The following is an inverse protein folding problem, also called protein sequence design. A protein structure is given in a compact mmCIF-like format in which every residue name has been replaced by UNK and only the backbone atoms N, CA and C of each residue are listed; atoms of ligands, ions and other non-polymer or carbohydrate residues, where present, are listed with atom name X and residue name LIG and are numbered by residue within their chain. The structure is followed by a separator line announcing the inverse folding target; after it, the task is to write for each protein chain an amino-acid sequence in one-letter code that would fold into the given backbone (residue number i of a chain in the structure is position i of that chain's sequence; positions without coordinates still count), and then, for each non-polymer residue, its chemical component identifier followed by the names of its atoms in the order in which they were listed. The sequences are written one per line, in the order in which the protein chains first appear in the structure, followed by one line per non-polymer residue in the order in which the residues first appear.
data_IF_044753143796
#
_entry.id   IF_044753143796
#
_cell.length_a   1.000
_cell.length_b   1.000
_cell.length_c   1.000
_cell.angle_alpha   90.00
_cell.angle_beta   90.00
_cell.angle_gamma   90.00
#
_symmetry.space_group_name_H-M   'P 1'
#
loop_
_entity.id
_entity.type
_entity.pdbx_description
1 polymer ?
#
# COMPACT_ATOMS: atom_id res chain seq x y z
N UNK A 1 -14.15 -12.31 -2.21
CA UNK A 1 -14.55 -11.28 -3.28
C UNK A 1 -12.59 -10.61 -3.35
N UNK A 2 -12.57 -10.31 -2.14
CA UNK A 2 -11.18 -9.16 -2.14
C UNK A 2 -9.72 -9.57 -1.70
N UNK A 3 -9.36 -11.03 -1.99
CA UNK A 3 -8.56 -11.64 -1.60
C UNK A 3 -7.01 -11.40 -2.60
N UNK A 4 -7.60 -11.18 -3.78
CA UNK A 4 -6.30 -10.36 -4.63
C UNK A 4 -5.55 -9.46 -4.05
N UNK A 5 -6.17 -7.83 -3.54
CA UNK A 5 -5.84 -6.77 -2.91
C UNK A 5 -5.15 -6.84 -1.89
N UNK A 6 -5.83 -7.78 -0.85
CA UNK A 6 -5.19 -8.34 0.19
C UNK A 6 -3.87 -9.14 0.27
N UNK A 7 -4.04 -9.88 -0.88
CA UNK A 7 -2.64 -10.84 -0.88
C UNK A 7 -1.38 -9.45 -1.66
N UNK A 8 -2.06 -8.32 -2.44
CA UNK A 8 -0.82 -7.29 -2.27
C UNK A 8 -0.59 -6.94 -1.86
N UNK A 9 -1.60 -6.36 -0.69
CA UNK A 9 -1.34 -5.52 0.28
C UNK A 9 -0.31 -6.15 1.32
N UNK A 10 -0.80 -7.47 1.61
CA UNK A 10 0.59 -8.66 2.24
C UNK A 10 1.94 -8.71 1.69
N UNK A 11 2.25 -8.62 0.27
CA UNK A 11 2.94 -8.65 -0.50
C UNK A 11 4.13 -7.30 -0.02
N UNK A 12 3.23 -6.23 -0.04
CA UNK A 12 3.89 -4.95 -0.14
C UNK A 12 4.59 -4.24 1.19
N UNK A 13 3.54 -5.61 2.42
CA UNK A 13 4.10 -5.16 3.69
C UNK A 13 5.41 -5.45 3.83
N UNK A 14 6.19 -6.34 2.86
CA UNK A 14 7.25 -7.12 2.97
C UNK A 14 8.27 -6.05 2.92
N UNK A 15 7.78 -5.11 2.06
CA UNK A 15 9.03 -4.06 1.89
C UNK A 15 8.69 -2.73 3.15
N UNK A 16 8.06 -2.78 3.99
CA UNK A 16 8.04 -1.82 5.27
C UNK A 16 6.80 -0.61 4.56
N UNK A 17 6.01 -0.95 3.82
CA UNK A 17 4.87 0.05 3.15
C UNK A 17 3.88 0.38 3.68
N UNK A 18 3.24 1.18 4.27
CA UNK A 18 2.05 1.27 5.18
C UNK A 18 0.85 0.89 4.48
N UNK A 19 -0.09 -0.08 3.98
CA UNK A 19 -1.14 -0.44 3.55
C UNK A 19 -2.36 -0.56 4.33
N UNK A 20 -3.54 -0.36 3.85
CA UNK A 20 -5.14 -0.28 4.35
C UNK A 20 -6.09 -0.65 3.18
N UNK A 21 -6.81 -1.27 3.51
CA UNK A 21 -8.09 -1.32 2.56
C UNK A 21 -9.07 -1.29 3.32
N UNK A 22 -10.11 0.04 2.69
CA UNK A 22 -11.47 0.56 3.38
C UNK A 22 -12.32 0.50 2.51
N UNK A 23 -13.95 -0.16 3.14
CA UNK A 23 -15.19 -0.19 2.33
C UNK A 23 -15.81 1.39 3.09
N UNK A 24 -16.09 2.39 2.03
CA UNK A 24 -16.70 3.14 1.85
C UNK A 24 -18.11 3.25 2.20
N UNK A 25 -18.52 2.20 2.08
CA UNK A 25 -19.92 2.34 1.94
C UNK A 25 -20.41 1.23 3.15
N UNK A 26 -19.78 0.85 4.11
CA UNK A 26 -19.76 0.08 5.15
C UNK A 26 -19.09 0.85 6.24
N UNK A 27 -18.10 1.63 5.60
CA UNK A 27 -17.50 2.88 6.76
C UNK A 27 -16.24 1.47 7.57
N UNK A 28 -15.70 0.81 6.73
CA UNK A 28 -15.03 -0.23 7.76
C UNK A 28 -13.89 -0.40 6.83
N UNK A 29 -12.82 -0.65 7.86
CA UNK A 29 -11.80 -1.45 7.46
C UNK A 29 -11.99 -3.13 6.77
N UNK A 30 -11.59 -3.64 5.92
CA UNK A 30 -11.41 -4.68 5.67
C UNK A 30 -10.17 -5.51 5.71
N UNK A 31 -8.91 -4.86 5.32
CA UNK A 31 -7.48 -4.96 5.74
C UNK A 31 -6.50 -3.45 6.39
N UNK A 32 -5.80 -4.34 7.07
CA UNK A 32 -4.30 -3.25 7.24
C UNK A 32 -3.64 -4.07 7.54
N UNK A 33 -1.94 -3.29 6.79
CA UNK A 33 -1.08 -4.90 7.00
C UNK A 33 -0.52 -4.00 8.33
N UNK A 34 1.04 -5.00 8.66
CA UNK A 34 1.27 -4.55 9.89
C UNK A 34 2.04 -2.98 10.04
N UNK A 35 2.84 -2.82 8.72
CA UNK A 35 3.27 -1.66 8.72
C UNK A 35 2.04 -0.53 8.96
N UNK A 36 1.30 -0.32 8.45
CA UNK A 36 0.00 0.27 8.72
C UNK A 36 -0.50 0.29 9.79
N UNK A 37 -0.96 -0.28 10.60
CA UNK A 37 -0.88 -0.54 11.95
C UNK A 37 -0.36 -0.13 12.96
N UNK A 38 1.35 -0.24 12.77
CA UNK A 38 2.09 0.38 13.22
C UNK A 38 2.24 1.67 13.26
N UNK A 39 2.04 2.21 12.10
CA UNK A 39 2.35 3.60 11.80
C UNK A 39 0.97 4.40 12.48
N UNK A 40 -0.18 3.59 12.43
CA UNK A 40 -1.49 4.57 13.09
C UNK A 40 -1.82 4.00 13.93
N UNK A 41 -0.71 3.81 15.21
CA UNK A 41 -0.44 2.68 16.77
C UNK A 41 -2.31 2.45 17.16
N UNK A 42 -2.47 1.18 15.98
CA UNK A 42 -3.51 0.35 16.26
C UNK A 42 -3.47 -0.62 16.04
N UNK A 43 -4.15 -1.34 16.90
CA UNK A 43 -3.95 -2.98 17.01
C UNK A 43 -4.73 -3.75 16.07
N UNK A 44 -4.17 -4.63 15.50
CA UNK A 44 -5.32 -5.67 14.67
C UNK A 44 -6.51 -5.65 14.99
N UNK A 45 -7.13 -6.25 16.29
CA UNK A 45 -8.24 -6.32 16.59
C UNK A 45 -9.52 -4.83 16.89
N UNK A 46 -8.50 -4.12 16.69
CA UNK A 46 -9.38 -2.69 16.95
C UNK A 46 -9.56 -2.26 16.14
N UNK A 47 -8.84 -2.29 14.21
CA UNK A 47 -8.84 -1.53 12.80
C UNK A 47 -10.22 -2.09 12.52
N UNK A 48 -10.81 -3.33 13.14
CA UNK A 48 -11.85 -3.63 12.55
C UNK A 48 -13.05 -3.31 13.38
N UNK A 49 -13.16 -2.87 14.41
CA UNK A 49 -14.04 -2.48 14.88
C UNK A 49 -14.46 -1.00 14.70
N UNK A 50 -13.17 -0.39 14.56
CA UNK A 50 -13.43 1.01 14.84
C UNK A 50 -13.67 1.71 13.28
N UNK A 51 -14.87 2.42 13.21
CA UNK A 51 -15.56 3.29 11.75
C UNK A 51 -14.24 3.95 11.04
N UNK A 52 -14.31 3.40 10.12
CA UNK A 52 -12.95 3.92 8.93
C UNK A 52 -12.67 5.61 9.16
N UNK A 53 -14.22 6.08 8.97
CA UNK A 53 -14.30 7.47 8.69
C UNK A 53 -14.02 8.02 10.69
N UNK A 54 -13.90 7.44 11.48
CA UNK A 54 -12.67 7.90 12.92
C UNK A 54 -11.46 8.06 12.96
N UNK A 55 -11.07 7.24 11.83
CA UNK A 55 -9.37 6.82 11.64
C UNK A 55 -9.24 7.22 10.62
N UNK A 56 -9.74 8.32 9.27
CA UNK A 56 -9.39 8.18 8.28
C UNK A 56 -10.47 9.20 7.48
N UNK A 57 -9.74 10.75 7.85
CA UNK A 57 -10.49 12.22 7.16
C UNK A 57 -9.94 12.26 5.50
N UNK A 58 -10.59 12.33 4.77
CA UNK A 58 -10.47 12.36 3.22
C UNK A 58 -10.62 13.96 2.92
N UNK A 59 -9.57 14.47 2.04
CA UNK A 59 -9.46 15.77 1.95
C UNK A 59 -10.88 15.91 0.65
N UNK A 60 -11.95 16.72 1.61
CA UNK A 60 -13.71 17.48 0.69
C UNK A 60 -13.32 18.15 -0.13
N UNK A 61 -12.60 18.86 -0.04
CA UNK A 61 -12.28 19.79 -1.92
C UNK A 61 -11.90 18.51 -3.06
N UNK A 62 -11.26 17.26 -2.07
CA UNK A 62 -11.04 16.05 -3.45
C UNK A 62 -11.76 15.15 -3.92
N UNK A 63 -12.75 15.41 -3.11
CA UNK A 63 -14.03 14.09 -2.59
C UNK A 63 -15.14 14.70 -4.09
N UNK A 64 -14.52 15.30 -5.09
CA UNK A 64 -15.72 15.36 -5.83
C UNK A 64 -14.83 14.69 -7.48
N UNK A 65 -13.62 14.00 -7.07
CA UNK A 65 -13.48 13.87 -8.33
C UNK A 65 -12.92 12.27 -7.88
N UNK A 66 -14.02 11.48 -7.61
CA UNK A 66 -13.20 9.83 -7.34
C UNK A 66 -12.92 9.33 -8.56
N UNK A 67 -11.98 9.97 -9.39
CA UNK A 67 -11.59 9.16 -10.73
C UNK A 67 -10.81 8.38 -10.67
N UNK A 68 -11.10 7.24 -11.35
CA UNK A 68 -10.18 5.81 -10.86
C UNK A 68 -8.43 6.58 -11.28
N UNK A 69 -7.95 6.54 -10.97
CA UNK A 69 -5.74 6.93 -10.59
C UNK A 69 -5.44 7.92 -10.13
N UNK A 70 -6.63 9.12 -9.65
CA UNK A 70 -6.24 9.82 -9.31
C UNK A 70 -6.16 10.04 -7.47
N UNK A 71 -5.03 10.00 -6.88
CA UNK A 71 -4.55 9.77 -5.45
C UNK A 71 -5.56 10.95 -4.75
N UNK A 72 -6.28 10.96 -4.12
CA UNK A 72 -6.51 11.98 -2.95
C UNK A 72 -5.98 12.07 -1.68
N UNK A 73 -5.61 13.41 -1.12
CA UNK A 73 -4.83 13.47 -0.04
C UNK A 73 -5.87 12.55 1.35
N UNK A 74 -5.00 12.46 2.20
CA UNK A 74 -5.88 12.02 3.84
C UNK A 74 -5.53 12.10 4.28
N UNK A 75 -5.81 12.12 5.77
CA UNK A 75 -5.10 12.17 6.76
C UNK A 75 -5.67 11.31 8.15
N UNK A 76 -4.77 10.21 8.83
CA UNK A 76 -5.11 9.11 9.12
C UNK A 76 -4.52 9.96 10.84
N UNK A 77 -5.76 9.87 11.91
CA UNK A 77 -5.55 10.06 13.03
C UNK A 77 -4.97 9.24 13.88
N UNK A 78 -4.21 8.74 14.71
CA UNK A 78 -3.85 7.90 15.79
C UNK A 78 -4.69 7.98 17.11
N UNK A 79 -5.54 7.11 17.84
CA UNK A 79 -6.13 7.18 18.95
C UNK A 79 -5.33 8.14 19.79
N UNK A 80 -4.30 7.90 19.63
CA UNK A 80 -2.92 8.36 21.00
C UNK A 80 -2.57 9.71 20.83
N UNK A 81 -2.48 10.10 19.29
CA UNK A 81 -1.23 11.34 19.62
C UNK A 81 -2.48 12.30 18.68
N UNK A 82 -2.35 13.62 19.15
CA UNK A 82 -3.11 14.75 18.40
C UNK A 82 -2.77 15.32 17.01
N UNK A 83 -1.43 14.62 16.23
CA UNK A 83 -1.42 14.73 15.73
C UNK A 83 -1.73 13.64 14.34
N UNK A 84 -2.09 14.67 13.27
CA UNK A 84 -2.71 13.42 11.92
C UNK A 84 -1.37 13.24 11.13
N UNK A 85 -1.33 12.40 10.51
CA UNK A 85 -0.53 11.81 9.61
C UNK A 85 -1.57 11.64 8.35
N UNK A 86 -0.48 12.33 7.67
CA UNK A 86 -0.61 12.87 5.82
C UNK A 86 -0.60 11.53 5.14
N UNK A 87 -1.51 10.80 4.29
CA UNK A 87 -1.24 10.19 3.14
C UNK A 87 -2.10 10.14 1.97
N UNK A 88 -2.55 9.31 1.04
CA UNK A 88 -3.22 9.51 0.00
C UNK A 88 -4.17 8.16 -0.05
N UNK A 89 -5.06 8.15 -0.72
CA UNK A 89 -5.99 7.21 -1.12
C UNK A 89 -6.22 7.50 -2.38
N UNK A 90 -6.30 5.91 -3.16
CA UNK A 90 -6.71 5.45 -4.23
C UNK A 90 -8.31 4.77 -4.20
N UNK A 91 -8.93 5.38 -5.25
CA UNK A 91 -10.45 4.68 -4.65
C UNK A 91 -10.70 3.72 -6.17
N UNK A 92 -11.48 2.76 -5.58
CA UNK A 92 -11.55 1.08 -6.60
C UNK A 92 -13.18 1.24 -6.68
N UNK A 93 -13.78 0.09 -7.12
CA UNK A 93 -15.25 -0.04 -7.66
C UNK A 93 -15.42 0.06 -6.59
N UNK A 94 -16.69 -0.37 -5.88
CA UNK A 94 -17.56 -0.67 -5.13
C UNK A 94 -17.21 0.16 -3.74
N UNK A 95 -16.80 1.32 -3.71
CA UNK A 95 -16.33 2.04 -2.64
C UNK A 95 -15.33 1.40 -1.75
N UNK A 96 -14.49 0.65 -2.46
CA UNK A 96 -13.30 0.24 -1.74
C UNK A 96 -12.02 1.65 -1.97
N UNK A 97 -11.50 1.69 -1.16
CA UNK A 97 -10.74 2.53 -0.88
C UNK A 97 -9.37 2.20 -0.41
N UNK A 98 -8.05 2.28 -1.40
CA UNK A 98 -6.64 1.70 -0.69
C UNK A 98 -6.02 3.20 -0.11
N UNK A 99 -5.61 2.74 0.82
CA UNK A 99 -4.93 3.90 1.73
C UNK A 99 -3.60 3.80 1.86
N UNK A 100 -2.73 4.89 2.04
CA UNK A 100 -1.65 4.49 1.68
C UNK A 100 -1.23 5.66 2.67
N UNK A 101 -0.51 5.78 3.72
CA UNK A 101 0.61 6.49 4.60
C UNK A 101 2.78 6.40 4.06
N UNK A 102 2.92 7.40 3.75
CA UNK A 102 4.35 7.25 3.29
C UNK A 102 4.92 6.81 4.91
N UNK A 103 5.86 6.33 4.87
CA UNK A 103 6.88 5.74 6.02
C UNK A 103 7.95 7.04 6.05
N UNK A 104 7.79 8.21 7.04
CA UNK A 104 9.32 9.23 7.21
C UNK A 104 9.74 8.06 8.46
N UNK A 105 11.00 7.61 8.06
CA UNK A 105 12.38 6.94 8.40
C UNK A 105 12.52 8.70 9.26
N UNK A 106 12.49 8.66 10.74
CA UNK A 106 12.91 9.67 11.65
C UNK A 106 14.53 9.17 11.39
N UNK A 107 14.94 10.56 10.66
CA UNK A 107 16.03 10.75 10.14
C UNK A 107 17.42 10.97 11.56
N UNK A 108 17.18 10.70 12.35
CA UNK A 108 17.45 10.84 14.00
C UNK A 108 19.08 10.26 14.04
N UNK A 109 19.84 10.61 12.71
CA UNK A 109 21.62 10.41 13.41
C UNK A 109 21.76 11.35 12.48
N UNK A 110 22.06 12.67 12.97
CA UNK A 110 22.98 13.24 12.79
C UNK A 110 24.50 12.85 12.83
N UNK A 111 25.36 12.59 12.10
CA UNK A 111 26.91 13.34 12.09
C UNK A 111 27.51 11.68 11.47
N UNK A 112 27.03 10.32 11.35
CA UNK A 112 28.14 9.73 11.02
C UNK A 112 28.73 8.35 9.75
N UNK A 113 27.94 8.92 8.76
CA UNK A 113 27.81 8.33 7.17
C UNK A 113 27.19 9.04 5.63
N UNK A 114 28.47 9.90 5.48
CA UNK A 114 27.78 10.59 4.37
C UNK A 114 27.81 9.34 3.04
N UNK A 115 28.38 8.46 3.17
CA UNK A 115 28.06 6.88 2.31
C UNK A 115 26.44 6.75 2.17
N UNK A 116 26.32 6.07 4.11
CA UNK A 116 25.38 5.83 4.11
C UNK A 116 23.97 6.60 3.98
N UNK A 117 23.66 7.45 4.39
CA UNK A 117 23.26 9.03 3.89
C UNK A 117 22.77 9.03 2.81
N UNK A 118 23.71 8.82 1.56
CA UNK A 118 23.67 8.60 0.18
C UNK A 118 23.05 7.38 -0.11
N UNK A 119 22.95 6.40 0.27
CA UNK A 119 22.36 5.16 -0.26
C UNK A 119 20.98 5.05 0.35
N UNK A 120 20.93 6.01 1.82
CA UNK A 120 19.39 5.49 2.32
C UNK A 120 18.80 6.81 1.60
N UNK A 121 18.82 8.27 1.49
CA UNK A 121 18.01 8.71 0.16
C UNK A 121 18.08 8.60 -0.88
N UNK A 122 18.76 8.01 -1.61
CA UNK A 122 18.81 7.10 -3.07
C UNK A 122 17.66 5.58 -2.54
N UNK A 123 17.78 5.26 -1.59
CA UNK A 123 16.67 4.23 -0.79
C UNK A 123 15.32 4.87 -0.64
N UNK A 124 15.31 5.99 -0.02
CA UNK A 124 14.29 6.81 0.03
C UNK A 124 13.63 7.33 -0.87
N UNK A 125 14.21 7.66 -2.51
CA UNK A 125 13.41 7.80 -3.53
C UNK A 125 13.27 6.75 -4.28
N UNK A 126 13.87 5.92 -4.10
CA UNK A 126 13.06 4.81 -4.78
C UNK A 126 11.54 3.93 -4.48
N UNK A 127 11.80 4.51 -2.61
CA UNK A 127 10.37 4.11 -1.99
C UNK A 127 9.41 4.95 -2.75
N UNK A 128 9.36 6.56 -2.65
CA UNK A 128 8.83 7.14 -3.05
C UNK A 128 8.35 7.20 -4.26
N UNK A 129 9.24 6.91 -4.98
CA UNK A 129 8.95 6.49 -6.75
C UNK A 129 8.14 5.07 -6.67
N UNK A 130 8.17 4.37 -6.41
CA UNK A 130 7.55 2.99 -5.91
C UNK A 130 6.07 3.26 -5.56
N UNK A 131 6.17 4.22 -4.44
CA UNK A 131 4.86 4.36 -3.31
C UNK A 131 3.95 5.07 -4.87
N UNK A 132 4.60 6.23 -4.91
CA UNK A 132 4.24 7.60 -5.47
C UNK A 132 3.64 7.08 -7.20
N UNK A 133 4.32 6.91 -7.94
CA UNK A 133 4.25 5.93 -9.45
C UNK A 133 3.55 4.72 -9.54
N UNK A 134 4.59 3.73 -8.66
CA UNK A 134 4.31 2.12 -9.14
C UNK A 134 2.89 1.61 -8.68
N UNK A 135 3.00 1.60 -7.45
CA UNK A 135 1.77 1.30 -6.41
C UNK A 135 0.55 1.64 -6.64
N UNK A 136 -0.13 2.98 -7.04
CA UNK A 136 -1.40 3.38 -8.06
C UNK A 136 -1.69 2.71 -8.87
N UNK A 137 -0.28 2.39 -9.70
CA UNK A 137 -0.99 1.65 -11.23
C UNK A 137 -1.31 0.09 -10.94
N UNK A 138 -0.19 -0.08 -9.96
CA UNK A 138 -0.29 -1.50 -9.99
C UNK A 138 -1.83 -2.08 -9.03
N UNK A 139 -1.90 -1.57 -8.35
CA UNK A 139 -3.04 -1.55 -7.72
C UNK A 139 -4.67 -1.42 -8.30
N UNK A 140 -4.09 -0.31 -9.32
CA UNK A 140 -5.49 0.30 -10.27
C UNK A 140 -5.37 -1.29 -11.51
N UNK A 141 -4.43 -2.04 -11.95
CA UNK A 141 -4.29 -3.21 -12.58
C UNK A 141 -5.36 -4.34 -11.85
N UNK A 142 -4.43 -4.18 -10.24
CA UNK A 142 -4.95 -5.47 -9.26
C UNK A 142 -6.76 -5.08 -9.54
N UNK A 143 -7.30 -4.16 -9.20
CA UNK A 143 -8.83 -3.90 -9.44
C UNK A 143 -9.51 -4.16 -10.32
N UNK A 144 -8.99 -3.73 -11.70
CA UNK A 144 -9.18 -4.16 -12.74
C UNK A 144 -9.34 -5.72 -13.30
N UNK A 145 -8.51 -6.16 -12.93
CA UNK A 145 -8.36 -7.54 -12.89
C UNK A 145 -9.26 -8.21 -11.85
N UNK A 146 -9.59 -7.78 -10.72
CA UNK A 146 -10.75 -8.30 -9.80
C UNK A 146 -11.61 -8.16 -10.07
N UNK A 147 -12.16 -6.82 -10.74
CA UNK A 147 -13.48 -6.61 -11.32
C UNK A 147 -14.17 -7.06 -12.58
N UNK A 148 -12.65 -7.09 -13.41
CA UNK A 148 -13.52 -8.41 -14.80
C UNK A 148 -13.24 -10.13 -13.83
N UNK A 149 -12.58 -10.69 -12.98
CA UNK A 149 -13.16 -11.72 -12.54
C UNK A 149 -14.60 -11.37 -11.71
N UNK A 150 -15.07 -11.24 -11.37
CA UNK A 150 -16.29 -11.00 -10.48
C UNK A 150 -17.08 -10.73 -11.74
N UNK A 151 -17.14 -10.25 -12.47
CA UNK A 151 -18.05 -10.28 -14.00
C UNK A 151 -17.98 -11.53 -14.55
N UNK A 152 -16.93 -12.13 -14.67
CA UNK A 152 -17.08 -13.65 -15.69
C UNK A 152 -17.49 -14.32 -14.32
N UNK A 153 -17.13 -14.63 -13.73
CA UNK A 153 -17.78 -15.47 -12.23
C UNK A 153 -19.55 -15.26 -12.29
N UNK A 154 -20.03 -14.55 -11.88
CA UNK A 154 -21.35 -14.10 -12.56
C UNK A 154 -22.47 -14.69 -13.65
N UNK A 155 -21.34 -13.92 -14.93
CA UNK A 155 -21.39 -14.83 -16.15
C UNK A 155 -21.12 -16.43 -16.12
N UNK A 156 -20.55 -17.38 -15.23
CA UNK A 156 -19.88 -18.83 -15.32
C UNK A 156 -19.04 -18.75 -16.59
N UNK A 157 -18.80 -17.71 -16.94
CA UNK A 157 -17.71 -18.01 -17.83
C UNK A 157 -16.47 -18.44 -17.40
N UNK A 158 -15.95 -19.81 -18.52
CA UNK A 158 -14.56 -20.28 -18.52
C UNK A 158 -13.35 -19.08 -18.16
N UNK A 159 -12.99 -18.31 -19.09
CA UNK A 159 -12.13 -17.34 -18.66
C UNK A 159 -11.75 -17.26 -17.17
N UNK A 160 -12.90 -17.10 -16.17
CA UNK A 160 -12.78 -16.51 -14.99
C UNK A 160 -11.48 -17.58 -14.09
N UNK A 161 -10.93 -18.20 -14.29
CA UNK A 161 -9.88 -19.52 -13.90
C UNK A 161 -8.87 -18.94 -14.78
N UNK A 162 -8.91 -18.76 -15.92
CA UNK A 162 -7.72 -18.45 -16.39
C UNK A 162 -7.31 -16.66 -15.76
N UNK A 163 -7.79 -15.73 -15.68
CA UNK A 163 -7.86 -15.01 -14.86
C UNK A 163 -7.10 -14.88 -13.58
N UNK A 164 -7.62 -15.66 -12.76
CA UNK A 164 -7.25 -16.28 -12.18
C UNK A 164 -5.64 -16.62 -11.90
N UNK A 165 -5.36 -17.34 -13.22
CA UNK A 165 -3.94 -17.57 -12.74
C UNK A 165 -2.77 -16.56 -13.87
N UNK A 166 -3.78 -15.36 -14.04
CA UNK A 166 -2.59 -14.05 -14.61
C UNK A 166 -2.45 -13.84 -13.08
N UNK A 167 -3.65 -13.95 -12.21
CA UNK A 167 -3.29 -12.97 -10.48
C UNK A 167 -2.13 -13.57 -10.17
N UNK A 168 -2.10 -15.34 -9.94
CA UNK A 168 -0.98 -15.96 -9.36
C UNK A 168 0.17 -15.49 -9.94
N UNK A 169 0.36 -15.68 -11.23
CA UNK A 169 1.53 -15.13 -11.80
C UNK A 169 2.28 -13.97 -11.60
N UNK A 170 1.39 -13.07 -11.31
CA UNK A 170 1.65 -11.28 -11.03
C UNK A 170 2.55 -11.57 -9.67
N UNK A 171 1.62 -12.22 -8.72
CA UNK A 171 1.82 -12.36 -7.48
C UNK A 171 3.28 -12.74 -7.32
N UNK A 172 3.61 -13.93 -7.98
CA UNK A 172 5.16 -14.28 -8.02
C UNK A 172 5.89 -13.77 -8.34
N UNK A 173 5.72 -12.86 -9.76
CA UNK A 173 6.57 -12.09 -9.89
C UNK A 173 7.31 -11.07 -8.92
N UNK A 174 6.47 -10.36 -8.23
CA UNK A 174 6.56 -9.77 -7.25
C UNK A 174 7.51 -10.39 -6.26
N UNK A 175 7.02 -11.73 -5.52
CA UNK A 175 8.06 -12.65 -4.74
C UNK A 175 9.63 -12.61 -5.23
N UNK A 176 9.81 -13.24 -6.85
CA UNK A 176 10.89 -13.14 -7.38
C UNK A 176 11.68 -11.78 -7.36
N UNK A 177 10.85 -10.64 -7.62
CA UNK A 177 11.59 -9.21 -7.62
C UNK A 177 12.25 -8.71 -6.35
N UNK A 178 11.67 -9.28 -5.24
CA UNK A 178 11.56 -9.07 -3.47
C UNK A 178 13.20 -9.73 -3.26
N UNK A 179 13.09 -11.15 -3.36
CA UNK A 179 13.66 -12.01 -3.44
C UNK A 179 15.33 -11.44 -4.16
N UNK A 180 15.27 -11.10 -5.02
CA UNK A 180 16.43 -10.51 -6.41
C UNK A 180 16.77 -8.99 -4.90
N UNK A 181 16.11 -8.08 -5.08
CA UNK A 181 16.17 -6.96 -4.46
C UNK A 181 17.22 -7.43 -2.51
N UNK A 182 16.04 -8.39 -2.48
CA UNK A 182 17.45 -9.11 -0.48
C UNK A 182 18.46 -9.06 -1.25
N UNK A 183 18.62 -9.81 -2.61
CA UNK A 183 19.64 -10.96 -2.06
C UNK A 183 20.85 -10.16 -3.02
N UNK A 184 20.54 -8.60 -2.86
CA UNK A 184 22.31 -7.92 -3.73
C UNK A 184 22.77 -7.51 -2.18
N UNK A 185 24.10 -7.93 -1.92
CA UNK A 185 24.95 -7.42 -1.06
C UNK A 185 25.63 -6.16 -1.18
N UNK A 186 25.04 -5.10 0.04
CA UNK A 186 25.80 -4.13 0.15
C UNK A 186 27.19 -4.37 0.08
N UNK A 187 27.93 -4.42 -1.35
CA UNK A 187 28.89 -4.34 -1.40
C UNK A 187 30.24 -3.39 -0.96
N UNK A 188 30.65 -4.01 0.22
CA UNK A 188 31.56 -3.11 1.20
C UNK A 188 32.32 -2.38 -0.20
N UNK A 189 32.23 -0.93 -0.10
CA UNK A 189 33.25 -0.26 -0.66
C UNK A 189 33.89 0.16 0.25
N UNK A 190 35.04 -0.67 0.55
CA UNK A 190 35.92 -0.02 1.41
C UNK A 190 37.17 -0.99 2.03
N UNK A 191 37.62 -1.54 1.04
CA UNK A 191 38.57 -2.01 1.90
C UNK A 191 39.35 -2.67 0.29
N UNK A 192 40.28 -1.69 -0.30
CA UNK A 192 41.45 -2.03 -0.92
C UNK A 192 42.48 -0.25 -0.92
N UNK A 193 43.25 -0.92 0.27
CA UNK A 193 44.71 -0.23 0.63
C UNK A 193 45.10 0.47 -0.92
#
# INVERSE_FOLDING_TARGET
MYQSIISACKTIDKFGLARAIGNLRTDRFLFANDSFLKIASLERDEVLLIPLSEIVKFDSAHSIARKKGILVPIAVRTPDQKSAIGGHAAFGPDGLALLMIPMYMDSDSELEAGAAAGQERERQRLFDYMHQRFGPELMAIAFSIESLRGRLEAAKHPAAAELNQIGRRIDDLFESFRKDLLKRPINQAGSKS
#
